data_IF_095265574980
#
_entry.id   IF_095265574980
#
_cell.length_a   1.000
_cell.length_b   1.000
_cell.length_c   1.000
_cell.angle_alpha   90.00
_cell.angle_beta   90.00
_cell.angle_gamma   90.00
#
_symmetry.space_group_name_H-M   'P 1'
#
loop_
_entity.id
_entity.type
_entity.pdbx_description
1 polymer ?
#
# COMPACT_ATOMS: atom_id res chain seq x y z
N UNK A 1 25.55 -19.40 -19.24
CA UNK A 1 23.67 -18.96 -20.00
C UNK A 1 23.05 -19.75 -19.77
N UNK A 2 22.37 -19.52 -18.55
CA UNK A 2 21.13 -19.82 -18.02
C UNK A 2 19.46 -18.79 -18.40
N UNK A 3 18.85 -19.25 -19.36
CA UNK A 3 17.67 -18.44 -19.50
C UNK A 3 16.77 -18.11 -18.15
N UNK A 4 16.76 -17.38 -17.37
CA UNK A 4 15.35 -17.14 -16.38
C UNK A 4 13.94 -17.06 -17.44
N UNK A 5 13.01 -18.48 -16.44
CA UNK A 5 12.11 -18.46 -17.03
C UNK A 5 11.06 -17.32 -16.65
N UNK A 6 10.38 -16.80 -17.91
CA UNK A 6 9.23 -16.12 -17.63
C UNK A 6 7.87 -16.98 -16.80
N UNK A 7 7.84 -16.81 -15.58
CA UNK A 7 6.33 -16.92 -15.47
C UNK A 7 5.27 -16.64 -15.32
N UNK A 8 4.67 -16.18 -16.12
CA UNK A 8 3.83 -14.95 -16.19
C UNK A 8 2.14 -16.02 -16.81
N UNK A 9 1.55 -16.22 -15.73
CA UNK A 9 0.82 -17.35 -15.68
C UNK A 9 -0.62 -16.45 -16.07
N UNK A 10 -0.94 -16.50 -16.78
CA UNK A 10 -2.45 -15.63 -17.54
C UNK A 10 -3.62 -16.60 -17.07
N UNK A 11 -4.20 -16.36 -16.20
CA UNK A 11 -5.97 -17.03 -16.08
C UNK A 11 -6.91 -16.03 -16.71
N UNK A 12 -7.02 -16.67 -18.26
CA UNK A 12 -8.36 -15.43 -19.12
C UNK A 12 -9.48 -16.74 -18.49
N UNK A 13 -10.42 -15.89 -17.72
CA UNK A 13 -12.02 -16.26 -17.44
C UNK A 13 -12.47 -14.76 -17.71
N UNK A 14 -13.64 -15.13 -19.00
CA UNK A 14 -14.64 -14.39 -19.33
C UNK A 14 -16.08 -14.13 -18.70
N UNK A 15 -16.25 -12.80 -18.47
CA UNK A 15 -17.42 -12.47 -17.61
C UNK A 15 -17.57 -10.79 -17.59
N UNK A 16 -18.61 -10.37 -18.26
CA UNK A 16 -18.84 -8.71 -18.57
C UNK A 16 -18.86 -8.10 -17.34
N UNK A 17 -18.17 -6.78 -16.49
CA UNK A 17 -18.89 -5.66 -15.80
C UNK A 17 -18.59 -6.18 -14.16
N UNK A 18 -18.08 -7.45 -13.64
CA UNK A 18 -17.09 -7.69 -12.33
C UNK A 18 -15.89 -7.12 -13.20
N UNK A 19 -15.44 -7.20 -14.29
CA UNK A 19 -14.05 -7.23 -14.46
C UNK A 19 -13.05 -6.10 -14.23
N UNK A 20 -14.14 -5.01 -14.35
CA UNK A 20 -13.70 -3.35 -14.18
C UNK A 20 -12.82 -2.71 -12.68
N UNK A 21 -13.61 -3.83 -11.38
CA UNK A 21 -13.39 -3.37 -10.47
C UNK A 21 -12.57 -4.41 -9.92
N UNK A 22 -11.88 -3.46 -8.58
CA UNK A 22 -10.69 -3.91 -7.66
C UNK A 22 -10.97 -3.93 -6.27
N UNK A 23 -10.69 -4.72 -5.87
CA UNK A 23 -10.49 -4.16 -4.20
C UNK A 23 -8.76 -4.27 -3.86
N UNK A 24 -8.43 -3.31 -3.26
CA UNK A 24 -7.05 -2.65 -2.74
C UNK A 24 -6.67 -2.72 -1.83
N UNK A 25 -5.70 -3.32 -0.81
CA UNK A 25 -5.72 -3.14 0.38
C UNK A 25 -4.14 -2.59 1.03
N UNK A 26 -3.73 -1.64 1.71
CA UNK A 26 -2.71 -1.44 2.58
C UNK A 26 -2.55 -2.75 3.09
N UNK A 27 -0.85 -3.02 3.90
CA UNK A 27 -0.68 -4.00 4.69
C UNK A 27 -0.94 -3.51 6.24
N UNK A 28 0.06 -1.76 6.23
CA UNK A 28 -0.05 -2.08 7.98
C UNK A 28 -0.94 -1.46 8.79
N UNK A 29 -1.30 -2.02 9.86
CA UNK A 29 -2.97 -1.58 10.22
C UNK A 29 -3.91 -2.11 9.51
N UNK A 30 -3.86 -2.86 8.77
CA UNK A 30 -4.94 -3.66 7.45
C UNK A 30 -5.11 -5.30 7.53
N UNK A 31 -3.87 -5.56 6.79
CA UNK A 31 -2.92 -7.15 7.31
C UNK A 31 -2.06 -7.60 7.85
N UNK A 32 -1.16 -6.30 8.35
CA UNK A 32 -0.71 -6.86 9.79
C UNK A 32 -1.02 -5.82 10.98
N UNK A 33 -0.85 -6.59 11.83
CA UNK A 33 -1.39 -5.62 13.13
C UNK A 33 -0.68 -4.69 13.28
N UNK A 34 -0.90 -3.68 13.81
CA UNK A 34 0.04 -1.94 14.33
C UNK A 34 -0.03 -0.90 13.20
N UNK A 35 0.88 -0.18 13.81
CA UNK A 35 1.13 1.07 12.93
C UNK A 35 2.53 0.84 11.57
N UNK A 36 3.17 -0.11 11.65
CA UNK A 36 3.61 -0.40 10.64
C UNK A 36 5.28 -0.88 11.49
N UNK A 37 6.78 -0.27 10.59
CA UNK A 37 8.33 -0.73 11.34
C UNK A 37 8.39 0.08 12.48
N UNK A 38 8.85 -0.29 13.34
CA UNK A 38 8.94 0.25 14.61
C UNK A 38 10.58 1.55 14.13
N UNK A 39 9.92 2.34 14.63
CA UNK A 39 11.58 3.52 14.88
C UNK A 39 12.70 3.41 14.98
N UNK A 40 12.72 2.15 15.79
CA UNK A 40 14.14 2.16 16.48
C UNK A 40 15.15 1.18 15.04
N UNK A 41 14.03 0.37 14.04
CA UNK A 41 14.98 -0.49 13.31
C UNK A 41 15.37 0.54 11.82
N UNK A 42 14.84 1.86 11.58
CA UNK A 42 15.39 2.80 11.03
C UNK A 42 16.83 3.51 11.79
N UNK A 43 16.20 4.17 12.88
CA UNK A 43 17.64 4.14 13.66
C UNK A 43 18.83 3.43 13.57
N UNK A 44 18.63 2.16 14.11
CA UNK A 44 19.82 1.17 13.72
C UNK A 44 20.37 0.72 12.26
N UNK A 45 19.22 1.19 11.29
CA UNK A 45 19.58 0.86 9.60
C UNK A 45 20.67 1.95 9.36
N UNK A 46 20.30 3.46 9.96
CA UNK A 46 21.03 4.47 9.85
C UNK A 46 22.50 4.32 10.55
N UNK A 47 22.59 3.66 11.83
CA UNK A 47 23.77 3.15 12.37
C UNK A 47 24.59 2.34 11.49
N UNK A 48 23.82 1.31 11.14
CA UNK A 48 25.09 0.30 10.15
C UNK A 48 25.60 0.87 8.74
N UNK A 49 25.07 1.99 8.43
CA UNK A 49 24.81 2.50 7.00
C UNK A 49 26.39 3.87 7.45
N UNK A 50 26.24 4.43 8.64
CA UNK A 50 27.22 5.27 9.31
C UNK A 50 28.51 4.39 9.47
N UNK A 51 28.53 3.56 10.54
CA UNK A 51 29.48 2.81 10.60
C UNK A 51 30.67 2.01 9.40
N UNK A 52 29.43 1.63 8.40
CA UNK A 52 29.83 0.80 7.42
C UNK A 52 30.53 1.75 6.15
N UNK A 53 30.50 2.90 6.56
CA UNK A 53 30.93 4.15 5.98
C UNK A 53 32.10 5.20 6.60
N UNK A 54 32.75 4.55 8.19
CA UNK A 54 33.52 5.29 8.95
C UNK A 54 33.13 6.56 9.19
N UNK A 55 31.66 7.02 9.25
CA UNK A 55 31.01 7.91 9.57
C UNK A 55 30.53 8.30 10.75
N UNK A 56 30.75 9.20 11.42
CA UNK A 56 30.77 9.56 13.39
C UNK A 56 29.65 11.06 13.13
N UNK A 57 28.57 10.62 13.47
CA UNK A 57 27.62 11.58 13.01
C UNK A 57 26.38 11.70 14.60
N UNK A 58 26.66 13.06 15.11
CA UNK A 58 26.39 13.30 16.44
C UNK A 58 25.53 14.64 16.60
N UNK A 59 24.60 14.66 17.71
CA UNK A 59 23.42 16.00 17.50
C UNK A 59 22.56 16.19 16.37
N UNK A 60 23.01 17.54 15.88
CA UNK A 60 21.43 18.11 14.92
C UNK A 60 21.79 17.01 14.12
N UNK A 61 22.51 17.25 13.41
CA UNK A 61 23.06 16.29 12.50
C UNK A 61 22.83 14.98 11.78
N UNK A 62 22.87 14.05 13.36
CA UNK A 62 21.87 12.99 13.52
C UNK A 62 21.03 12.73 13.69
N UNK A 63 20.43 13.93 14.46
CA UNK A 63 19.18 13.66 13.85
C UNK A 63 18.19 14.26 12.51
N UNK A 64 19.05 14.68 11.81
CA UNK A 64 18.22 15.08 10.08
C UNK A 64 18.27 13.77 9.57
N UNK A 65 19.64 12.96 9.84
CA UNK A 65 19.78 11.41 8.99
C UNK A 65 18.18 10.75 9.91
N UNK A 66 18.33 11.11 10.65
CA UNK A 66 17.16 9.85 11.41
C UNK A 66 15.48 10.47 11.05
N UNK A 67 15.74 11.28 10.26
CA UNK A 67 14.46 11.75 9.80
C UNK A 67 13.92 10.92 8.87
N UNK A 68 12.34 11.25 8.73
CA UNK A 68 11.97 9.46 7.60
C UNK A 68 11.76 10.14 6.43
N UNK A 69 12.44 11.48 6.41
CA UNK A 69 12.11 12.72 5.25
C UNK A 69 13.22 13.01 4.26
N UNK A 70 13.46 12.99 3.32
CA UNK A 70 14.59 13.14 1.65
C UNK A 70 13.66 14.82 2.04
N UNK A 71 14.04 15.43 2.84
CA UNK A 71 14.18 16.86 2.97
C UNK A 71 15.39 17.55 2.88
N UNK A 72 15.29 18.98 3.04
CA UNK A 72 17.00 19.83 2.84
C UNK A 72 17.55 19.35 3.87
N UNK A 73 16.96 19.80 5.44
CA UNK A 73 17.41 18.61 6.69
C UNK A 73 18.51 17.76 6.30
N UNK A 74 17.81 16.68 5.57
CA UNK A 74 18.73 15.25 5.54
C UNK A 74 19.87 15.57 4.24
N UNK A 75 19.43 16.28 3.44
CA UNK A 75 20.43 17.02 2.04
C UNK A 75 21.79 17.95 3.09
N UNK A 76 21.43 18.75 3.24
CA UNK A 76 22.39 19.64 4.40
C UNK A 76 23.18 18.59 5.50
N UNK A 77 22.87 17.71 5.94
CA UNK A 77 23.35 16.64 6.85
C UNK A 77 24.59 16.18 6.02
N UNK A 78 23.74 15.31 4.86
CA UNK A 78 24.57 14.90 3.74
C UNK A 78 25.78 15.46 2.99
N UNK A 79 25.54 16.74 2.91
CA UNK A 79 26.54 17.53 2.10
C UNK A 79 27.55 18.23 2.78
N UNK A 80 27.63 18.70 4.55
CA UNK A 80 28.35 18.23 5.23
C UNK A 80 29.21 17.31 5.97
N UNK A 81 28.56 15.88 5.23
CA UNK A 81 29.86 14.86 5.29
C UNK A 81 30.42 14.35 4.40
N UNK A 82 30.26 15.04 2.95
CA UNK A 82 30.56 15.07 1.83
C UNK A 82 30.00 13.73 1.21
N UNK A 83 28.99 13.25 1.81
CA UNK A 83 28.11 11.82 1.12
C UNK A 83 27.04 12.28 0.07
N UNK A 84 27.00 11.64 -0.90
CA UNK A 84 26.17 12.32 -1.89
C UNK A 84 24.53 11.46 -1.12
N UNK A 85 23.73 12.15 -0.69
CA UNK A 85 22.38 12.12 -0.40
C UNK A 85 21.05 10.72 -0.87
N UNK A 86 20.89 10.91 -2.05
CA UNK A 86 20.28 10.36 -2.63
C UNK A 86 21.08 8.45 -2.65
N UNK A 87 22.02 8.52 -2.31
CA UNK A 87 22.56 7.05 -2.01
C UNK A 87 22.83 6.21 -0.36
N UNK A 88 22.91 7.67 0.48
CA UNK A 88 22.67 7.67 1.97
C UNK A 88 21.80 7.37 2.08
N UNK A 89 20.46 7.62 1.46
CA UNK A 89 19.00 7.67 2.15
C UNK A 89 18.84 6.07 1.71
N UNK A 90 18.93 5.73 0.44
CA UNK A 90 18.42 4.32 -0.28
C UNK A 90 19.45 3.35 0.73
N UNK A 91 20.57 3.41 1.19
CA UNK A 91 21.36 2.29 1.60
C UNK A 91 20.57 2.31 3.35
N UNK A 92 20.31 3.33 3.84
CA UNK A 92 19.78 3.25 5.27
C UNK A 92 18.30 2.50 4.64
N UNK A 93 17.42 3.06 3.56
CA UNK A 93 15.83 2.20 3.71
C UNK A 93 16.27 0.67 2.99
N UNK A 94 17.51 0.07 2.55
CA UNK A 94 17.85 -1.16 2.09
C UNK A 94 17.89 -1.91 3.36
N UNK A 95 18.84 -1.39 4.03
CA UNK A 95 19.19 -1.73 5.67
C UNK A 95 18.19 -1.64 6.59
N UNK A 96 16.90 -0.97 6.31
CA UNK A 96 15.87 -1.00 7.25
C UNK A 96 14.91 -1.83 6.71
N UNK A 97 14.73 -2.11 5.12
CA UNK A 97 13.78 -3.51 4.72
C UNK A 97 14.21 -4.21 5.02
N UNK A 98 15.75 -4.22 5.16
CA UNK A 98 16.24 -6.10 5.60
C UNK A 98 15.81 -6.29 6.95
N UNK A 99 16.20 -5.21 8.05
CA UNK A 99 15.92 -5.61 9.44
C UNK A 99 14.12 -5.63 9.82
N UNK A 100 13.42 -5.07 9.23
CA UNK A 100 12.17 -5.26 9.36
C UNK A 100 11.80 -6.68 9.02
N UNK A 101 12.50 -7.38 7.92
CA UNK A 101 12.34 -8.39 7.08
C UNK A 101 12.34 -9.62 8.45
N UNK A 102 13.90 -9.66 8.46
CA UNK A 102 14.69 -10.10 9.85
C UNK A 102 13.69 -10.37 11.36
N UNK A 103 13.04 -8.92 11.50
CA UNK A 103 11.93 -9.14 12.76
C UNK A 103 10.65 -9.59 12.72
N UNK A 104 10.15 -9.53 11.29
CA UNK A 104 9.11 -10.20 10.73
C UNK A 104 9.57 -12.02 10.48
N UNK A 105 10.27 -12.55 10.19
CA UNK A 105 10.36 -13.38 10.62
C UNK A 105 11.17 -14.52 12.16
N UNK A 106 11.12 -13.51 13.00
CA UNK A 106 11.35 -13.51 14.42
C UNK A 106 10.17 -13.82 14.94
N UNK A 107 8.74 -13.40 14.16
CA UNK A 107 7.62 -13.40 14.63
C UNK A 107 7.23 -12.31 15.79
N UNK A 108 8.16 -10.98 15.10
CA UNK A 108 7.88 -9.68 16.12
C UNK A 108 6.22 -8.81 15.78
N UNK A 109 5.64 -9.35 14.38
CA UNK A 109 4.29 -8.90 14.28
C UNK A 109 3.35 -9.97 13.52
N UNK A 110 2.41 -10.14 14.22
CA UNK A 110 1.25 -10.65 13.44
C UNK A 110 -0.18 -10.73 12.27
N UNK A 111 -0.98 -11.25 11.25
CA UNK A 111 -1.60 -11.10 10.75
C UNK A 111 -2.65 -10.72 11.80
N UNK A 112 -3.84 -9.37 11.19
CA UNK A 112 -5.00 -9.51 11.22
C UNK A 112 -5.89 -10.49 11.88
N UNK A 113 -6.69 -10.84 13.24
CA UNK A 113 -7.63 -11.52 13.33
C UNK A 113 -8.58 -11.92 11.82
N UNK A 114 -9.06 -11.13 11.01
CA UNK A 114 -9.54 -11.00 10.12
C UNK A 114 -9.30 -10.90 8.93
N UNK A 115 -7.96 -11.12 9.15
CA UNK A 115 -7.50 -11.74 7.19
C UNK A 115 -8.12 -12.52 6.50
N UNK A 116 -9.02 -13.57 6.42
CA UNK A 116 -9.25 -14.49 6.19
C UNK A 116 -9.99 -13.94 5.28
N UNK A 117 -11.08 -12.03 5.24
CA UNK A 117 -12.08 -12.28 4.92
C UNK A 117 -11.44 -11.79 3.41
N UNK A 118 -10.13 -11.33 3.08
CA UNK A 118 -9.15 -11.40 1.82
C UNK A 118 -9.70 -12.25 0.95
N UNK A 119 -9.91 -13.45 1.21
CA UNK A 119 -9.96 -14.52 0.59
C UNK A 119 -11.52 -14.49 -0.29
N UNK A 120 -12.87 -14.25 0.87
CA UNK A 120 -13.94 -14.35 0.43
C UNK A 120 -14.14 -13.00 -0.48
N UNK A 121 -13.63 -11.61 -0.50
CA UNK A 121 -13.42 -10.19 -1.32
C UNK A 121 -12.53 -11.12 -2.72
N UNK A 122 -11.67 -11.83 -2.25
CA UNK A 122 -10.91 -12.59 -4.24
C UNK A 122 -11.87 -13.34 -4.71
N UNK A 123 -12.86 -14.13 -4.24
CA UNK A 123 -13.65 -15.01 -4.55
C UNK A 123 -14.37 -14.02 -5.51
N UNK A 124 -14.85 -13.09 -5.63
CA UNK A 124 -15.94 -11.86 -6.31
C UNK A 124 -14.64 -10.97 -6.83
N UNK A 125 -14.04 -10.52 -6.75
CA UNK A 125 -13.23 -9.71 -7.47
C UNK A 125 -11.67 -9.69 -7.22
N UNK A 126 -10.94 -9.07 -7.92
CA UNK A 126 -9.36 -9.38 -8.23
C UNK A 126 -8.76 -8.31 -7.06
N UNK A 127 -7.96 -8.81 -5.98
CA UNK A 127 -7.35 -8.16 -4.89
C UNK A 127 -6.12 -8.26 -4.89
N UNK A 128 -5.43 -7.17 -5.07
CA UNK A 128 -4.27 -6.57 -4.78
C UNK A 128 -3.45 -5.84 -2.99
N UNK A 129 -2.42 -6.04 -2.98
CA UNK A 129 -1.16 -5.19 -1.79
C UNK A 129 -0.97 -3.95 -2.28
N UNK A 130 -1.37 -3.19 -1.36
CA UNK A 130 -0.01 -1.81 -1.72
C UNK A 130 0.24 -0.77 -0.91
N UNK A 131 1.41 -0.98 -0.46
CA UNK A 131 1.80 -0.44 0.50
C UNK A 131 3.03 0.70 0.70
N UNK A 132 2.81 1.79 1.39
CA UNK A 132 4.14 2.64 1.73
C UNK A 132 5.39 2.08 2.23
N UNK A 133 5.00 0.65 2.77
CA UNK A 133 6.40 0.18 3.22
C UNK A 133 7.06 -0.51 2.07
N UNK A 134 8.44 -0.79 2.17
CA UNK A 134 9.21 -1.14 1.53
C UNK A 134 8.81 -2.32 0.50
N UNK A 135 9.19 -2.84 -1.02
CA UNK A 135 8.61 -3.32 -1.52
C UNK A 135 9.09 -4.85 -1.12
N UNK A 136 10.52 -5.21 -1.01
CA UNK A 136 10.82 -6.31 -0.51
C UNK A 136 10.70 -6.61 0.81
N UNK A 137 9.71 -5.71 1.41
CA UNK A 137 9.46 -6.34 2.84
C UNK A 137 7.52 -6.57 2.52
N UNK A 138 7.09 -6.06 1.48
CA UNK A 138 6.11 -6.33 1.52
C UNK A 138 5.90 -7.69 0.53
N UNK A 139 6.72 -7.66 -0.44
CA UNK A 139 6.83 -9.31 -1.17
C UNK A 139 7.68 -10.81 0.24
N UNK A 140 8.05 -10.42 1.03
CA UNK A 140 8.08 -11.02 2.19
C UNK A 140 7.08 -10.97 3.02
N UNK A 141 6.54 -10.47 3.61
CA UNK A 141 4.57 -10.58 4.12
C UNK A 141 4.16 -11.35 3.27
N UNK A 142 3.75 -11.29 2.12
CA UNK A 142 2.98 -12.09 1.22
C UNK A 142 3.37 -13.76 1.07
N UNK A 143 4.47 -13.92 0.70
CA UNK A 143 5.35 -15.39 0.78
C UNK A 143 5.31 -15.71 2.33
N UNK A 144 5.92 -15.18 3.46
CA UNK A 144 5.73 -15.58 4.56
C UNK A 144 4.33 -16.08 5.27
N UNK A 145 3.69 -15.32 4.74
CA UNK A 145 2.14 -15.57 5.57
C UNK A 145 1.31 -16.27 4.68
N UNK A 146 1.69 -16.94 3.38
CA UNK A 146 1.06 -17.16 2.46
C UNK A 146 0.28 -16.44 1.95
N UNK A 147 -0.33 -15.22 1.99
CA UNK A 147 -1.44 -14.86 1.52
C UNK A 147 -1.30 -14.60 0.11
N UNK A 148 -2.11 -15.98 -0.49
CA UNK A 148 -1.56 -16.14 -2.00
C UNK A 148 -3.31 -15.96 -2.74
N UNK A 149 -3.80 -14.79 -1.95
CA UNK A 149 -5.00 -14.16 -2.49
C UNK A 149 -4.55 -13.35 -3.57
N UNK A 150 -3.69 -12.16 -2.96
CA UNK A 150 -3.03 -11.11 -3.75
C UNK A 150 -2.67 -11.42 -5.58
N UNK A 151 -3.46 -11.04 -6.19
CA UNK A 151 -2.95 -10.50 -7.53
C UNK A 151 -1.74 -9.88 -8.30
N UNK A 152 -1.84 -8.72 -7.00
CA UNK A 152 -0.60 -7.71 -7.51
C UNK A 152 0.00 -7.23 -6.29
N UNK A 153 0.68 -7.40 -6.05
CA UNK A 153 1.59 -6.76 -4.95
C UNK A 153 2.27 -5.78 -4.74
N UNK A 154 2.57 -4.80 -4.23
CA UNK A 154 3.22 -3.61 -4.53
C UNK A 154 3.63 -3.10 -3.24
N UNK A 155 5.03 -2.71 -2.96
CA UNK A 155 5.60 -1.71 -2.08
C UNK A 155 6.01 -0.64 -2.24
N UNK A 156 6.42 0.36 -1.96
CA UNK A 156 7.18 1.58 -2.63
C UNK A 156 8.44 0.85 -2.90
N UNK A 157 8.96 1.72 -4.01
CA UNK A 157 10.96 1.62 -4.11
C UNK A 157 11.21 2.13 -3.17
N UNK A 158 12.47 1.72 -3.23
CA UNK A 158 13.55 2.16 -2.39
C UNK A 158 14.36 3.80 -2.72
N UNK A 159 14.56 4.43 -1.50
CA UNK A 159 15.75 5.73 -2.41
C UNK A 159 14.10 6.57 -2.45
N UNK A 160 15.28 7.88 -3.13
CA UNK A 160 14.00 9.05 -2.65
C UNK A 160 12.40 9.40 -3.83
N UNK A 161 13.23 8.73 -5.07
CA UNK A 161 12.09 8.77 -6.02
C UNK A 161 10.56 7.79 -5.76
N UNK A 162 10.81 6.68 -4.82
CA UNK A 162 9.80 5.86 -4.03
C UNK A 162 9.23 6.58 -2.77
N UNK A 163 10.30 7.47 -2.14
CA UNK A 163 9.69 8.39 -1.06
C UNK A 163 8.71 9.73 -1.60
N UNK A 164 8.93 10.20 -3.11
CA UNK A 164 7.79 10.65 -3.51
C UNK A 164 6.55 10.31 -3.86
N UNK A 165 6.87 9.10 -4.30
CA UNK A 165 5.34 8.60 -4.62
C UNK A 165 4.47 7.81 -4.08
N UNK A 166 5.00 7.96 -2.53
CA UNK A 166 4.07 7.12 -1.40
C UNK A 166 3.03 8.02 -1.25
N UNK A 167 1.84 7.03 -0.41
CA UNK A 167 1.22 7.41 -0.52
C UNK A 167 0.81 8.88 0.03
N UNK A 168 0.29 9.86 0.01
CA UNK A 168 -1.11 10.26 -0.23
C UNK A 168 -0.86 10.30 -2.08
N UNK A 169 0.22 10.12 -2.53
CA UNK A 169 0.31 10.32 -4.34
C UNK A 169 -0.10 8.72 -5.00
N UNK A 170 -1.28 8.92 -5.97
CA UNK A 170 -2.02 7.68 -6.05
C UNK A 170 -1.03 6.73 -7.28
N UNK A 171 0.49 7.04 -7.34
CA UNK A 171 1.23 6.58 -8.42
C UNK A 171 1.30 4.68 -8.03
N UNK A 172 1.36 4.14 -7.00
CA UNK A 172 1.60 2.81 -6.74
C UNK A 172 0.08 1.99 -6.70
N UNK A 173 -0.95 2.90 -6.26
CA UNK A 173 -2.44 2.70 -7.29
C UNK A 173 -2.79 2.21 -8.07
N UNK A 174 -2.55 3.40 -9.12
CA UNK A 174 -2.41 3.74 -10.56
C UNK A 174 -1.73 2.01 -11.20
N UNK A 175 -0.50 2.12 -10.60
CA UNK A 175 0.24 0.41 -11.12
C UNK A 175 -0.67 -0.44 -10.81
N UNK A 176 -1.14 -0.73 -9.84
CA UNK A 176 -2.36 -1.58 -9.52
C UNK A 176 -3.70 -1.98 -10.35
N UNK A 177 -4.34 -0.94 -10.80
CA UNK A 177 -5.21 -0.74 -11.42
C UNK A 177 -4.67 -1.10 -13.23
N UNK A 178 -3.64 -0.70 -13.73
CA UNK A 178 -3.10 -0.69 -14.91
C UNK A 178 -2.71 -2.07 -15.07
N UNK A 179 -2.24 -2.72 -13.55
CA UNK A 179 -1.45 -4.64 -13.85
C UNK A 179 -2.92 -5.42 -13.66
N UNK A 180 -3.81 -4.98 -13.39
CA UNK A 180 -5.18 -5.85 -12.71
C UNK A 180 -6.07 -5.64 -14.13
N UNK A 181 -6.08 -4.46 -14.80
CA UNK A 181 -6.68 -4.03 -16.19
C UNK A 181 -8.15 -3.40 -15.12
N UNK A 182 -8.11 -2.91 -13.83
CA UNK A 182 -9.61 -2.42 -13.55
C UNK A 182 -9.34 -0.72 -13.73
N UNK A 183 -11.24 -0.12 -13.54
CA UNK A 183 -10.91 1.54 -13.76
C UNK A 183 -11.58 1.65 -12.40
N UNK A 184 -11.99 1.23 -11.27
CA UNK A 184 -12.81 1.83 -9.78
C UNK A 184 -12.32 0.33 -9.39
N UNK A 185 -13.01 1.22 -8.17
CA UNK A 185 -12.75 -0.33 -6.97
C UNK A 185 -12.83 0.02 -5.64
N UNK A 186 -12.32 -0.60 -4.59
CA UNK A 186 -12.18 -0.02 -3.08
C UNK A 186 -10.56 0.16 -3.40
N UNK A 187 -10.05 0.93 -2.10
CA UNK A 187 -8.97 0.83 -1.18
C UNK A 187 -9.14 0.99 -0.13
N UNK A 188 -8.46 -0.38 0.63
CA UNK A 188 -8.59 -0.18 2.15
C UNK A 188 -7.44 0.07 2.69
N UNK A 189 -7.58 0.90 3.74
CA UNK A 189 -6.33 1.68 4.36
C UNK A 189 -7.08 2.31 5.62
N UNK A 190 -6.00 2.63 6.81
CA UNK A 190 -5.90 2.76 8.02
C UNK A 190 -5.65 3.97 8.43
N UNK A 191 -4.93 4.64 7.36
CA UNK A 191 -4.93 6.34 7.54
C UNK A 191 -5.68 7.03 6.64
N UNK A 192 -5.67 8.37 7.04
CA UNK A 192 -6.30 9.74 6.13
C UNK A 192 -5.20 9.66 4.79
N UNK A 193 -3.75 9.34 4.52
CA UNK A 193 -3.06 9.20 3.22
C UNK A 193 -3.96 8.29 2.60
N UNK A 194 -4.76 6.72 2.95
CA UNK A 194 -5.19 6.00 2.37
C UNK A 194 -6.28 6.51 1.54
N UNK A 195 -7.50 6.84 2.24
CA UNK A 195 -8.41 7.55 1.74
C UNK A 195 -7.97 8.64 0.74
N UNK A 196 -7.07 9.85 0.77
CA UNK A 196 -6.61 10.66 -0.05
C UNK A 196 -5.52 9.94 -1.22
N UNK A 197 -5.14 9.00 -1.29
CA UNK A 197 -4.86 8.01 -2.25
C UNK A 197 -5.52 7.27 -3.11
N UNK A 198 -6.34 6.97 -2.53
CA UNK A 198 -7.90 6.41 -2.88
C UNK A 198 -8.15 7.05 -4.14
N UNK A 199 -9.10 8.35 -3.12
CA UNK A 199 -9.81 9.72 -3.98
C UNK A 199 -8.80 10.04 -5.40
N UNK A 200 -7.68 10.21 -5.24
CA UNK A 200 -6.78 10.80 -6.06
C UNK A 200 -6.57 9.39 -7.37
N UNK A 201 -6.76 8.32 -7.35
CA UNK A 201 -6.61 7.07 -8.33
C UNK A 201 -7.84 7.15 -8.69
N UNK A 202 -8.88 7.39 -8.03
CA UNK A 202 -10.47 7.11 -8.93
C UNK A 202 -10.80 6.05 -7.96
N UNK A 203 -10.68 5.56 -6.53
CA UNK A 203 -11.34 4.52 -6.00
C UNK A 203 -11.90 5.07 -4.76
N UNK A 204 -12.60 4.26 -4.36
CA UNK A 204 -13.56 4.49 -3.04
C UNK A 204 -13.04 4.12 -2.31
N UNK A 205 -12.38 5.14 -1.35
CA UNK A 205 -11.19 5.09 -0.14
C UNK A 205 -12.36 4.06 1.03
N UNK A 206 -11.65 3.39 1.36
CA UNK A 206 -12.52 2.66 2.65
C UNK A 206 -12.04 2.37 3.68
N UNK A 207 -12.07 3.60 4.93
CA UNK A 207 -11.35 3.73 6.05
C UNK A 207 -11.56 2.39 7.48
N UNK A 208 -10.54 1.81 7.70
CA UNK A 208 -10.35 0.77 8.58
C UNK A 208 -10.22 1.58 9.83
N UNK A 209 -11.26 1.13 11.06
CA UNK A 209 -11.04 1.68 11.85
C UNK A 209 -10.09 0.17 13.24
N UNK A 210 -9.27 0.49 13.87
CA UNK A 210 -9.05 -0.48 14.82
C UNK A 210 -8.50 0.14 16.10
N UNK A 211 -8.40 -0.71 17.22
CA UNK A 211 -7.95 -0.11 17.99
C UNK A 211 -7.27 1.04 18.00
N UNK A 212 -5.52 1.27 17.54
CA UNK A 212 -4.77 1.65 17.38
C UNK A 212 -4.98 3.17 16.63
N UNK A 213 -6.28 2.95 15.72
CA UNK A 213 -6.46 4.29 14.88
C UNK A 213 -8.12 4.79 15.60
N UNK A 214 -8.46 4.30 16.61
CA UNK A 214 -10.22 4.51 16.67
C UNK A 214 -10.35 6.14 17.66
N UNK A 215 -9.04 6.91 18.00
CA UNK A 215 -9.40 8.04 18.01
C UNK A 215 -9.17 8.80 17.17
N UNK A 216 -8.36 8.28 15.74
CA UNK A 216 -8.16 9.23 15.12
C UNK A 216 -8.99 9.86 14.39
N UNK A 217 -9.18 11.52 14.35
CA UNK A 217 -9.28 12.63 13.22
C UNK A 217 -9.11 12.27 11.95
N UNK A 218 -9.76 11.86 10.85
CA UNK A 218 -9.33 11.53 9.71
C UNK A 218 -8.83 13.09 8.72
N UNK A 219 -9.60 13.97 9.23
CA UNK A 219 -9.99 15.48 8.53
C UNK A 219 -10.39 14.87 6.92
N UNK A 220 -10.51 14.35 6.35
CA UNK A 220 -11.10 13.45 5.42
C UNK A 220 -12.01 12.84 5.15
N UNK A 221 -13.24 12.53 4.42
CA UNK A 221 -14.45 11.75 4.70
C UNK A 221 -14.12 10.56 3.68
N UNK A 222 -14.20 9.27 3.90
CA UNK A 222 -13.80 7.89 3.47
C UNK A 222 -14.94 7.97 2.29
N UNK A 223 -15.40 7.13 1.67
CA UNK A 223 -16.27 6.50 0.90
C UNK A 223 -17.09 5.39 1.41
N UNK A 224 -16.66 4.50 2.81
CA UNK A 224 -16.92 4.14 3.65
C UNK A 224 -16.22 4.07 4.57
N UNK A 225 -16.82 3.94 6.13
CA UNK A 225 -15.48 3.44 7.20
C UNK A 225 -16.32 2.02 7.84
N UNK A 226 -15.32 1.38 8.46
CA UNK A 226 -15.73 -0.15 8.60
C UNK A 226 -15.08 -0.44 9.95
N UNK A 227 -15.35 -1.72 10.80
CA UNK A 227 -14.34 -1.88 11.92
C UNK A 227 -13.91 -3.22 11.67
N UNK A 228 -14.03 -4.04 10.51
CA UNK A 228 -13.81 -5.56 10.39
C UNK A 228 -14.03 -5.59 8.75
N UNK A 229 -12.59 -6.10 8.07
CA UNK A 229 -12.47 -6.53 6.80
C UNK A 229 -13.54 -7.50 6.81
N UNK A 230 -14.68 -8.10 7.64
CA UNK A 230 -15.43 -9.12 7.27
C UNK A 230 -16.70 -8.13 6.17
N UNK A 231 -16.76 -6.71 6.68
CA UNK A 231 -17.77 -5.88 6.23
C UNK A 231 -17.54 -6.02 4.99
N UNK A 232 -16.20 -5.67 4.39
CA UNK A 232 -16.10 -5.53 2.79
C UNK A 232 -16.95 -6.35 1.97
N UNK A 233 -17.10 -7.55 2.63
CA UNK A 233 -18.16 -8.07 1.45
C UNK A 233 -19.70 -7.72 1.24
N UNK A 234 -20.40 -6.78 2.20
CA UNK A 234 -21.17 -6.42 1.84
C UNK A 234 -21.08 -5.13 0.84
N UNK A 235 -19.65 -4.67 1.15
CA UNK A 235 -19.97 -3.05 0.13
C UNK A 235 -19.44 -3.76 -1.49
N UNK A 236 -18.84 -4.86 -1.12
CA UNK A 236 -18.26 -5.62 -2.69
C UNK A 236 -20.16 -5.79 -3.58
N UNK A 237 -20.02 -6.74 -2.89
CA UNK A 237 -22.11 -6.93 -3.66
C UNK A 237 -22.90 -5.99 -3.51
N UNK A 238 -22.92 -4.57 -2.83
CA UNK A 238 -23.33 -3.83 -3.35
C UNK A 238 -23.01 -3.03 -4.54
N UNK A 239 -21.73 -2.97 -4.39
CA UNK A 239 -21.31 -2.29 -5.53
C UNK A 239 -21.60 -3.34 -6.96
N UNK A 240 -21.28 -4.19 -6.86
CA UNK A 240 -21.68 -5.09 -8.21
C UNK A 240 -23.62 -4.78 -8.05
N UNK A 241 -24.45 -4.54 -7.80
CA UNK A 241 -26.20 -4.64 -8.09
C UNK A 241 -26.13 -3.06 -8.58
N UNK A 242 -25.17 -2.07 -8.31
CA UNK A 242 -25.71 -0.81 -8.86
C UNK A 242 -25.63 -0.29 -10.63
N UNK A 243 -24.97 -1.73 -11.34
CA UNK A 243 -24.51 -1.57 -12.33
C UNK A 243 -25.63 -1.81 -13.35
N UNK A 244 -26.67 -2.63 -12.62
CA UNK A 244 -27.88 -3.66 -13.26
C UNK A 244 -28.71 -2.46 -13.48
N UNK A 245 -29.00 -1.62 -14.43
CA UNK A 245 -30.61 -0.96 -14.54
C UNK A 245 -30.27 0.13 -14.72
N UNK A 246 -30.12 1.08 -15.49
CA UNK A 246 -31.28 2.61 -15.69
C UNK A 246 -31.66 1.90 -17.10
N UNK A 247 -33.18 1.79 -17.04
CA UNK A 247 -34.75 1.44 -17.79
C UNK A 247 -34.00 2.86 -18.80
N UNK A 248 -34.16 2.61 -19.93
CA UNK A 248 -34.47 3.35 -21.18
C UNK A 248 -35.74 4.05 -21.12
N UNK A 249 -35.42 5.68 -20.74
CA UNK A 249 -36.47 5.99 -20.76
C UNK A 249 -36.86 5.96 -22.85
N UNK A 250 -37.73 5.25 -22.88
CA UNK A 250 -38.47 5.52 -24.30
C UNK A 250 -39.24 6.38 -24.65
N UNK A 251 -38.89 7.39 -24.99
CA UNK A 251 -39.18 8.38 -25.74
C UNK A 251 -40.44 8.16 -27.04
N UNK A 252 -41.55 7.94 -26.47
CA UNK A 252 -43.12 7.75 -27.80
C UNK A 252 -43.17 9.23 -27.78
N UNK A 253 -42.49 9.74 -29.24
CA UNK A 253 -43.18 10.93 -29.48
C UNK A 253 -44.48 10.49 -29.93
N UNK A 254 -45.75 11.44 -29.49
CA UNK A 254 -46.91 11.16 -30.27
C UNK A 254 -46.97 12.64 -30.75
N UNK A 255 -47.11 12.79 -32.18
CA UNK A 255 -47.54 13.68 -33.06
C UNK A 255 -48.77 13.13 -33.50
N UNK A 256 -49.71 14.04 -32.93
CA UNK A 256 -51.10 14.79 -34.01
C UNK A 256 -51.70 15.67 -33.67
N UNK A 257 -51.69 16.83 -34.46
CA UNK A 257 -52.54 18.23 -34.77
C UNK A 257 -51.89 19.23 -34.18
#
# INVERSE_FOLDING_TARGET
MTTAADSTRRRATAGGDAADRVVLFDMDGVVLDGWGTDSAVHARALDDVLDERGLAVTGDRRRSLESDSYDDGFRDACAALGVDPAALFRDREERSAKRSIERLAAGTRRLCPDVDAIDAVAERVPVGLVSNNYHPTVEFVVDHFRLDAFSFVRGRDLGPEGFRRRKPDPHYLDEALDALGARGGLYVGDRATDVIAAERAGLDGVFLRREHNAALDLGVEPGAEIGSLHELIGLVDAGSSDGAVRPGADGTGDRSR
#
